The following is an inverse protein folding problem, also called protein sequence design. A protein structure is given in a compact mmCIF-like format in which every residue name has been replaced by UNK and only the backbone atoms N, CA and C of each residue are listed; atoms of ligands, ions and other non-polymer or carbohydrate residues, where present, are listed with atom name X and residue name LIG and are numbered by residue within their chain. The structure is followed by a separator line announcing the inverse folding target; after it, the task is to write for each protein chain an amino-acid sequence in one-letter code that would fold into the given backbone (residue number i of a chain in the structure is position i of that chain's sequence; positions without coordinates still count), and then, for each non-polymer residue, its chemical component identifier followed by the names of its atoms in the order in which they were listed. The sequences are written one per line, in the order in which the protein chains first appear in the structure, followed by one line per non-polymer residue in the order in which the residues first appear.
data_IF_466896136071
#
_entry.id   IF_466896136071
#
_cell.length_a   1.000
_cell.length_b   1.000
_cell.length_c   1.000
_cell.angle_alpha   90.00
_cell.angle_beta   90.00
_cell.angle_gamma   90.00
#
_symmetry.space_group_name_H-M   'P 1'
#
loop_
_entity.id
_entity.type
_entity.pdbx_description
1 polymer ?
#
# COMPACT_ATOMS: atom_id res chain seq x y z
N UNK A 1 -6.80 -64.09 -37.29
CA UNK A 1 -8.21 -63.75 -37.77
C UNK A 1 -8.76 -63.00 -37.03
N UNK A 2 -9.35 -62.09 -37.38
CA UNK A 2 -10.27 -60.71 -38.00
C UNK A 2 -11.14 -60.79 -36.49
N UNK A 3 -11.48 -58.76 -36.11
CA UNK A 3 -13.06 -58.41 -36.08
C UNK A 3 -13.32 -58.16 -34.62
N UNK A 4 -13.97 -56.85 -34.23
CA UNK A 4 -14.65 -56.41 -35.08
C UNK A 4 -15.49 -55.22 -34.21
N UNK A 5 -15.10 -53.80 -34.25
CA UNK A 5 -16.11 -52.66 -33.84
C UNK A 5 -17.97 -53.11 -33.48
N UNK A 6 -18.27 -52.21 -32.07
CA UNK A 6 -19.43 -51.56 -32.14
C UNK A 6 -19.57 -50.85 -30.95
N UNK A 7 -19.45 -49.09 -30.40
CA UNK A 7 -20.44 -48.30 -31.53
C UNK A 7 -21.90 -48.03 -30.59
N UNK A 8 -22.35 -47.48 -29.53
CA UNK A 8 -23.54 -46.98 -29.82
C UNK A 8 -23.22 -45.88 -28.13
N UNK A 9 -24.28 -44.42 -27.98
CA UNK A 9 -25.12 -44.03 -28.74
C UNK A 9 -26.25 -43.65 -27.46
N UNK A 10 -25.83 -42.80 -27.25
CA UNK A 10 -27.65 -41.79 -27.07
C UNK A 10 -27.50 -40.30 -26.02
N UNK A 11 -28.15 -39.92 -26.23
CA UNK A 11 -28.60 -38.28 -26.68
C UNK A 11 -29.31 -37.30 -25.41
N UNK A 12 -29.43 -36.02 -25.74
CA UNK A 12 -30.55 -35.24 -25.47
C UNK A 12 -30.15 -34.51 -24.19
N UNK A 13 -30.14 -33.44 -24.04
CA UNK A 13 -31.46 -32.46 -23.54
C UNK A 13 -31.34 -31.41 -24.10
N UNK A 14 -32.67 -31.04 -24.66
CA UNK A 14 -33.88 -29.72 -25.68
C UNK A 14 -33.75 -28.16 -24.05
N UNK A 15 -33.28 -27.34 -24.57
CA UNK A 15 -33.86 -26.16 -23.58
C UNK A 15 -34.73 -25.76 -24.99
N UNK A 16 -36.01 -25.18 -25.02
CA UNK A 16 -36.62 -24.49 -25.69
C UNK A 16 -37.45 -23.40 -25.03
N UNK A 17 -37.53 -21.95 -25.77
CA UNK A 17 -38.46 -20.90 -25.05
C UNK A 17 -38.12 -20.08 -24.28
N UNK A 18 -38.62 -18.67 -23.96
CA UNK A 18 -39.30 -17.41 -24.56
C UNK A 18 -38.88 -16.49 -24.52
N UNK A 19 -39.04 -15.67 -26.27
CA UNK A 19 -39.85 -14.59 -26.25
C UNK A 19 -40.62 -13.26 -25.25
N UNK A 20 -40.38 -12.16 -25.79
CA UNK A 20 -40.83 -11.31 -25.66
C UNK A 20 -40.78 -10.12 -26.45
N UNK A 21 -41.69 -9.30 -27.10
CA UNK A 21 -41.68 -8.34 -28.15
C UNK A 21 -41.77 -6.79 -27.16
N UNK A 22 -41.66 -5.97 -28.09
CA UNK A 22 -42.26 -4.61 -27.63
C UNK A 22 -41.30 -3.58 -27.00
N UNK A 23 -41.77 -2.32 -27.08
CA UNK A 23 -42.49 -1.11 -27.89
C UNK A 23 -41.32 -0.11 -28.42
N UNK A 24 -41.93 -0.02 -29.47
CA UNK A 24 -41.40 1.46 -30.94
C UNK A 24 -41.30 2.87 -29.76
N UNK A 25 -40.42 3.56 -29.40
CA UNK A 25 -40.26 5.48 -29.05
C UNK A 25 -40.44 6.19 -30.20
N UNK A 26 -41.59 6.78 -30.63
CA UNK A 26 -42.41 7.87 -32.16
C UNK A 26 -41.25 8.97 -31.85
N UNK A 27 -41.00 9.67 -32.98
CA UNK A 27 -40.49 10.66 -33.17
C UNK A 27 -41.31 11.46 -33.41
N UNK A 28 -41.54 12.60 -32.43
CA UNK A 28 -42.67 13.96 -32.86
C UNK A 28 -41.84 14.99 -32.74
N UNK A 29 -41.55 15.81 -33.48
CA UNK A 29 -41.36 17.10 -33.71
C UNK A 29 -42.20 18.38 -33.74
N UNK A 30 -42.24 19.16 -32.55
CA UNK A 30 -43.00 20.46 -33.28
C UNK A 30 -42.33 21.94 -32.24
N UNK A 31 -41.97 23.05 -33.32
CA UNK A 31 -41.87 24.25 -33.40
C UNK A 31 -41.51 25.01 -32.06
N UNK A 32 -40.76 25.96 -32.40
CA UNK A 32 -40.66 27.73 -31.68
C UNK A 32 -41.89 28.29 -31.16
N UNK A 33 -41.77 29.70 -30.84
CA UNK A 33 -41.33 30.52 -30.51
C UNK A 33 -42.38 31.48 -29.63
N UNK A 34 -41.97 33.05 -29.05
CA UNK A 34 -40.65 33.49 -28.62
C UNK A 34 -41.69 34.47 -26.94
N UNK A 35 -40.58 34.46 -26.54
CA UNK A 35 -40.13 36.23 -25.47
C UNK A 35 -41.39 36.89 -25.07
N UNK A 36 -41.75 36.97 -23.36
CA UNK A 36 -41.66 38.58 -23.37
C UNK A 36 -41.16 38.73 -22.09
N UNK A 37 -40.44 39.77 -22.06
CA UNK A 37 -39.89 40.58 -20.99
C UNK A 37 -40.67 41.80 -20.14
N UNK A 38 -40.55 41.77 -19.25
CA UNK A 38 -41.03 42.37 -17.93
C UNK A 38 -39.68 42.87 -17.22
N UNK A 39 -39.53 44.75 -17.54
CA UNK A 39 -38.48 45.39 -16.72
C UNK A 39 -38.75 45.64 -15.44
N UNK A 40 -37.64 45.51 -14.51
CA UNK A 40 -37.44 46.13 -13.15
C UNK A 40 -38.07 47.01 -12.27
N UNK A 41 -38.54 46.79 -11.30
CA UNK A 41 -37.34 47.68 -10.19
C UNK A 41 -37.45 47.39 -8.95
N UNK A 42 -36.45 48.44 -8.06
CA UNK A 42 -35.56 47.32 -6.92
C UNK A 42 -35.85 48.29 -5.49
N UNK A 43 -35.83 46.82 -4.53
CA UNK A 43 -35.56 47.48 -3.22
C UNK A 43 -34.58 46.57 -1.92
N UNK A 44 -34.01 47.91 -1.39
CA UNK A 44 -33.31 47.78 -0.76
C UNK A 44 -32.07 47.39 0.25
N UNK A 45 -31.45 47.44 -0.20
CA UNK A 45 -29.69 47.06 1.45
C UNK A 45 -30.16 47.07 2.54
N UNK A 46 -29.98 45.72 3.30
CA UNK A 46 -30.13 45.80 4.70
C UNK A 46 -28.38 45.45 4.72
N UNK A 47 -27.73 46.16 5.18
CA UNK A 47 -26.35 45.77 5.80
C UNK A 47 -25.82 44.88 7.24
N UNK A 48 -25.98 44.26 7.03
CA UNK A 48 -25.47 42.61 8.06
C UNK A 48 -24.28 43.47 8.33
N UNK A 49 -23.84 44.30 9.81
CA UNK A 49 -22.61 44.54 9.87
C UNK A 49 -22.17 43.57 10.48
N UNK A 50 -20.77 43.17 9.66
CA UNK A 50 -19.48 42.89 9.99
C UNK A 50 -19.51 42.89 11.46
N UNK A 51 -19.78 41.49 12.16
CA UNK A 51 -18.66 41.62 13.62
C UNK A 51 -17.49 41.18 13.17
N UNK A 52 -16.31 41.45 14.12
CA UNK A 52 -15.29 40.87 13.63
C UNK A 52 -15.03 39.98 14.91
N UNK A 53 -14.61 38.48 14.70
CA UNK A 53 -14.44 37.50 15.62
C UNK A 53 -12.82 38.38 16.80
N UNK A 54 -13.63 38.32 17.94
CA UNK A 54 -12.75 38.84 18.65
C UNK A 54 -12.18 37.37 19.44
N UNK A 55 -10.64 37.77 19.34
CA UNK A 55 -9.32 36.70 19.71
C UNK A 55 -10.21 35.90 21.31
N UNK A 56 -11.03 35.02 21.07
CA UNK A 56 -11.24 34.44 22.96
C UNK A 56 -10.47 33.74 23.50
N UNK A 57 -10.13 34.25 24.55
CA UNK A 57 -8.81 32.84 24.87
C UNK A 57 -9.42 31.11 25.58
N UNK A 58 -8.32 30.45 25.30
CA UNK A 58 -8.64 29.20 26.08
C UNK A 58 -9.50 28.82 27.04
N UNK A 59 -10.56 28.71 26.57
CA UNK A 59 -11.89 27.67 27.14
C UNK A 59 -11.89 26.27 26.27
N UNK A 60 -11.94 24.94 27.45
CA UNK A 60 -11.85 24.02 27.14
C UNK A 60 -12.97 23.41 25.78
N UNK A 61 -12.28 22.81 24.53
CA UNK A 61 -13.05 22.44 23.93
C UNK A 61 -13.87 20.99 23.82
N UNK A 62 -14.77 22.33 24.42
CA UNK A 62 -16.28 20.76 24.34
C UNK A 62 -16.73 21.07 22.90
N UNK A 63 -17.70 20.23 22.91
CA UNK A 63 -18.48 20.04 22.06
C UNK A 63 -19.94 20.03 22.31
N UNK A 64 -20.79 21.05 21.04
CA UNK A 64 -21.64 21.73 21.55
C UNK A 64 -22.98 20.45 22.08
N UNK A 65 -23.17 19.78 21.95
CA UNK A 65 -23.85 18.49 21.91
C UNK A 65 -22.69 17.45 22.48
N UNK A 66 -23.31 16.96 23.64
CA UNK A 66 -22.01 15.96 24.51
C UNK A 66 -21.98 14.80 23.88
N UNK A 67 -22.38 13.84 23.30
CA UNK A 67 -22.77 12.43 22.75
C UNK A 67 -21.61 12.88 21.69
N UNK A 68 -20.86 14.20 20.63
CA UNK A 68 -20.10 14.04 19.88
C UNK A 68 -19.07 14.34 20.55
N UNK A 69 -18.36 14.65 21.81
CA UNK A 69 -17.32 14.76 22.59
C UNK A 69 -16.42 13.76 22.09
N UNK A 70 -16.80 12.71 22.54
CA UNK A 70 -15.88 11.35 21.86
C UNK A 70 -15.51 11.13 20.38
N UNK A 71 -16.15 11.25 19.72
CA UNK A 71 -15.97 11.43 17.95
C UNK A 71 -15.17 12.65 17.42
N UNK A 72 -14.98 13.73 18.35
CA UNK A 72 -14.86 14.45 18.00
C UNK A 72 -13.35 14.57 18.18
N UNK A 73 -13.26 14.20 19.87
CA UNK A 73 -11.80 13.76 20.23
C UNK A 73 -11.08 12.91 19.67
N UNK A 74 -11.47 11.81 18.74
CA UNK A 74 -10.70 10.85 17.95
C UNK A 74 -10.43 11.54 16.93
N UNK A 75 -11.00 12.34 16.14
CA UNK A 75 -10.86 12.89 14.81
C UNK A 75 -9.76 14.13 14.84
N UNK A 76 -9.67 14.62 16.36
CA UNK A 76 -8.41 15.50 16.49
C UNK A 76 -6.80 14.42 16.69
N UNK A 77 -7.49 13.12 17.30
CA UNK A 77 -6.24 12.52 17.18
C UNK A 77 -5.67 11.77 15.77
N UNK A 78 -6.79 11.02 14.74
CA UNK A 78 -6.62 10.89 13.84
C UNK A 78 -5.48 12.47 13.10
N UNK A 79 -5.81 13.24 12.87
CA UNK A 79 -5.26 14.44 12.41
C UNK A 79 -4.07 14.56 12.84
N UNK A 80 -3.58 14.33 14.40
CA UNK A 80 -2.45 14.57 15.05
C UNK A 80 -1.19 13.52 14.84
N UNK A 81 -2.16 11.63 13.84
CA UNK A 81 -1.38 11.27 13.53
C UNK A 81 -1.25 11.69 12.46
N UNK A 82 -1.91 12.02 10.94
CA UNK A 82 -1.28 12.29 10.17
C UNK A 82 -0.52 13.42 9.74
N UNK A 83 -0.62 14.40 10.68
CA UNK A 83 0.80 15.46 10.67
C UNK A 83 1.53 14.35 11.36
N UNK A 84 1.79 13.97 11.92
CA UNK A 84 3.08 13.12 12.46
C UNK A 84 4.31 12.39 11.03
N UNK A 85 2.49 11.86 10.18
CA UNK A 85 3.14 11.32 9.20
C UNK A 85 3.67 12.23 7.95
N UNK A 86 3.32 13.47 8.38
CA UNK A 86 3.71 14.96 7.17
C UNK A 86 2.75 14.63 6.07
N UNK A 87 1.15 13.99 6.19
CA UNK A 87 0.26 14.13 5.23
C UNK A 87 -0.38 15.41 5.85
N UNK A 88 -0.26 16.83 5.61
CA UNK A 88 -0.49 18.41 5.71
C UNK A 88 -2.00 18.11 5.34
N UNK A 89 -1.99 17.88 4.00
CA UNK A 89 -3.68 17.86 3.85
C UNK A 89 -5.09 16.86 4.19
N UNK A 90 -4.39 16.01 4.74
CA UNK A 90 -5.37 14.87 5.18
C UNK A 90 -4.96 15.77 7.02
N UNK A 91 -4.13 16.13 7.06
CA UNK A 91 -4.45 17.05 8.46
C UNK A 91 -5.27 17.68 8.84
N UNK A 92 -5.43 18.98 7.88
CA UNK A 92 -6.47 20.15 8.03
C UNK A 92 -7.62 19.87 7.39
N UNK A 93 -7.65 18.14 6.89
CA UNK A 93 -9.24 18.02 6.55
C UNK A 93 -9.83 17.66 7.88
N UNK A 94 -8.85 16.48 8.26
CA UNK A 94 -9.36 15.91 9.57
C UNK A 94 -9.94 16.64 10.98
N UNK A 95 -8.98 18.00 11.27
CA UNK A 95 -9.13 19.39 11.94
C UNK A 95 -10.46 19.74 11.80
N UNK A 96 -10.71 20.11 10.19
CA UNK A 96 -12.29 20.26 9.76
C UNK A 96 -13.23 19.75 10.25
N UNK A 97 -12.90 18.46 9.93
CA UNK A 97 -14.19 17.13 10.56
C UNK A 97 -14.58 17.10 11.88
N UNK A 98 -13.30 17.28 12.76
CA UNK A 98 -13.59 17.69 13.90
C UNK A 98 -14.10 18.50 14.90
N UNK A 99 -13.79 19.58 13.86
CA UNK A 99 -14.47 20.97 14.18
C UNK A 99 -16.02 20.79 14.08
N UNK A 100 -16.37 20.10 12.84
CA UNK A 100 -18.03 20.16 12.21
C UNK A 100 -18.31 19.13 12.87
N UNK A 101 -17.71 18.29 13.39
CA UNK A 101 -18.65 17.49 14.92
C UNK A 101 -18.76 17.97 16.15
N UNK A 102 -17.84 18.88 16.56
CA UNK A 102 -17.71 19.64 17.92
C UNK A 102 -18.55 21.03 18.08
N UNK A 103 -18.79 21.06 16.57
CA UNK A 103 -19.98 22.52 16.50
C UNK A 103 -21.60 22.14 16.33
N UNK A 104 -21.31 20.64 15.71
CA UNK A 104 -23.33 20.30 15.66
C UNK A 104 -24.03 20.52 16.52
N UNK A 105 -25.06 20.83 16.67
CA UNK A 105 -25.72 21.21 17.95
C UNK A 105 -27.18 20.07 17.74
N UNK A 106 -26.69 19.10 16.92
CA UNK A 106 -27.09 17.71 16.71
C UNK A 106 -26.43 16.71 17.49
N UNK A 107 -27.36 15.34 18.07
CA UNK A 107 -26.27 14.15 18.07
C UNK A 107 -25.68 13.62 16.71
N UNK A 108 -24.91 13.51 16.17
CA UNK A 108 -24.07 12.38 14.96
C UNK A 108 -24.56 11.05 15.04
N UNK A 109 -25.46 10.66 14.15
CA UNK A 109 -26.11 9.49 14.20
C UNK A 109 -25.07 8.47 13.08
N UNK A 110 -24.50 9.11 12.20
CA UNK A 110 -23.98 8.75 10.71
C UNK A 110 -23.23 9.53 10.26
N UNK A 111 -21.77 8.81 9.51
CA UNK A 111 -21.13 9.86 8.67
C UNK A 111 -21.63 10.82 7.50
N UNK A 112 -22.72 10.95 7.16
CA UNK A 112 -23.77 11.50 6.28
C UNK A 112 -23.76 12.82 7.04
N UNK A 113 -24.04 13.00 8.43
CA UNK A 113 -24.35 14.06 8.60
C UNK A 113 -23.55 15.25 8.97
N UNK A 114 -21.86 14.34 8.90
CA UNK A 114 -21.05 15.56 8.74
C UNK A 114 -20.51 15.52 7.39
N UNK A 115 -20.40 14.62 6.68
CA UNK A 115 -19.77 14.99 5.56
C UNK A 115 -20.35 15.17 4.20
N UNK A 116 -22.01 15.16 4.33
CA UNK A 116 -23.19 15.76 3.56
C UNK A 116 -22.74 17.83 3.41
N UNK A 117 -21.98 18.13 5.07
CA UNK A 117 -22.56 19.27 4.94
C UNK A 117 -20.74 20.22 4.75
N UNK A 118 -19.63 19.25 4.31
CA UNK A 118 -18.37 20.04 4.03
C UNK A 118 -17.82 19.86 2.71
N UNK A 119 -17.40 20.62 1.77
CA UNK A 119 -16.47 20.50 0.67
C UNK A 119 -15.66 19.70 0.69
N UNK A 120 -15.30 18.00 0.28
CA UNK A 120 -14.90 16.94 0.03
C UNK A 120 -14.66 16.49 -1.35
N UNK A 121 -14.06 15.84 -1.92
CA UNK A 121 -14.15 14.89 -2.86
C UNK A 121 -15.22 13.70 -2.27
N UNK A 122 -15.40 12.81 -3.39
CA UNK A 122 -16.56 11.40 -2.96
C UNK A 122 -15.57 10.62 -2.32
N UNK A 123 -14.46 10.46 -2.57
CA UNK A 123 -13.25 9.42 -2.24
C UNK A 123 -13.22 9.92 -0.57
N UNK A 124 -13.07 10.98 -0.45
CA UNK A 124 -12.73 11.60 1.22
C UNK A 124 -14.29 11.43 1.73
N UNK A 125 -15.19 11.79 1.46
CA UNK A 125 -16.61 11.87 2.15
C UNK A 125 -16.88 10.05 2.34
N UNK A 126 -16.40 9.07 1.48
CA UNK A 126 -16.75 7.81 1.57
C UNK A 126 -15.57 7.17 2.83
N UNK A 127 -14.14 7.96 2.82
CA UNK A 127 -13.29 7.28 4.01
C UNK A 127 -14.17 7.72 5.41
N UNK A 128 -14.44 9.04 5.48
CA UNK A 128 -14.40 9.91 6.55
C UNK A 128 -15.32 9.23 6.98
N UNK A 129 -16.81 9.79 6.29
CA UNK A 129 -18.21 8.83 6.74
C UNK A 129 -18.23 7.75 7.29
N UNK A 130 -17.46 6.39 6.65
CA UNK A 130 -16.87 5.14 7.02
C UNK A 130 -16.52 5.10 8.36
N UNK A 131 -15.49 5.80 8.90
CA UNK A 131 -14.59 6.04 9.64
C UNK A 131 -15.65 6.21 11.04
N UNK A 132 -16.14 7.39 10.72
CA UNK A 132 -17.49 7.98 11.94
C UNK A 132 -18.18 6.58 12.05
N UNK A 133 -19.30 6.15 11.11
CA UNK A 133 -19.59 5.17 11.18
C UNK A 133 -18.99 4.01 12.00
N UNK A 134 -18.09 3.33 11.72
CA UNK A 134 -17.35 2.57 12.51
C UNK A 134 -16.76 2.77 14.05
N UNK A 135 -16.70 4.02 14.42
CA UNK A 135 -16.94 4.59 15.49
C UNK A 135 -17.71 4.90 16.24
N UNK A 136 -18.82 5.34 16.01
CA UNK A 136 -20.25 4.98 16.12
C UNK A 136 -20.83 3.92 16.69
N UNK A 137 -20.39 2.32 15.82
CA UNK A 137 -20.60 1.11 16.16
C UNK A 137 -19.88 0.34 17.00
N UNK A 138 -18.54 0.53 17.02
CA UNK A 138 -17.53 0.01 17.99
C UNK A 138 -17.04 0.66 18.76
N UNK A 139 -17.44 2.34 18.81
CA UNK A 139 -16.65 3.05 19.85
C UNK A 139 -14.86 2.91 19.40
N UNK A 140 -14.15 2.49 18.24
CA UNK A 140 -13.08 2.54 18.06
C UNK A 140 -12.75 3.06 16.54
N UNK A 141 -12.00 3.56 16.29
CA UNK A 141 -11.17 3.19 14.66
C UNK A 141 -10.11 2.49 14.23
N UNK A 142 -9.91 2.25 13.14
CA UNK A 142 -8.80 0.63 12.60
C UNK A 142 -7.78 1.39 13.08
N UNK A 143 -7.81 2.10 11.89
CA UNK A 143 -6.34 3.25 11.38
C UNK A 143 -6.19 4.19 13.06
N UNK A 144 -7.05 4.42 13.68
CA UNK A 144 -5.70 5.29 14.76
C UNK A 144 -5.43 3.99 15.47
N UNK A 145 -5.90 3.45 16.04
CA UNK A 145 -5.53 2.02 16.73
C UNK A 145 -4.19 1.22 15.95
N UNK A 146 -4.19 0.90 15.05
CA UNK A 146 -3.34 1.04 14.16
C UNK A 146 -1.71 2.18 14.35
N UNK A 147 -2.22 2.90 13.96
CA UNK A 147 -1.27 4.65 14.53
C UNK A 147 -0.66 4.28 15.59
N UNK A 148 -1.80 4.17 16.36
CA UNK A 148 -1.22 3.84 17.72
C UNK A 148 -0.13 2.75 18.64
N UNK A 149 -0.34 1.40 17.69
CA UNK A 149 0.01 0.16 18.20
C UNK A 149 -0.62 -0.65 19.03
N UNK A 150 -1.54 -0.38 19.11
CA UNK A 150 -2.83 -1.17 19.77
C UNK A 150 -2.22 -2.32 19.92
N UNK A 151 -2.24 -3.27 20.52
CA UNK A 151 -2.48 -4.60 21.01
C UNK A 151 -3.56 -5.17 20.97
N UNK A 152 -4.11 -6.50 20.68
CA UNK A 152 -5.39 -7.31 20.78
C UNK A 152 -4.51 -8.60 21.78
N UNK A 153 -5.24 -8.84 22.61
CA UNK A 153 -5.51 -9.73 22.80
C UNK A 153 -5.88 -10.95 22.24
N UNK A 154 -5.17 -12.00 21.76
CA UNK A 154 -5.51 -12.98 21.27
C UNK A 154 -6.35 -13.60 21.50
N UNK A 155 -7.84 -14.54 20.77
CA UNK A 155 -8.78 -15.38 21.13
C UNK A 155 -8.28 -16.62 21.43
N UNK A 156 -7.13 -17.24 20.34
CA UNK A 156 -6.26 -18.06 20.88
C UNK A 156 -5.17 -17.91 21.32
N UNK A 157 -4.52 -18.16 22.61
CA UNK A 157 -3.46 -17.66 23.63
C UNK A 157 -2.21 -17.86 22.86
N UNK A 158 -2.41 -19.18 22.25
CA UNK A 158 -1.18 -19.67 21.02
C UNK A 158 -1.00 -18.60 20.08
N UNK A 159 -1.88 -18.47 19.69
CA UNK A 159 -1.34 -16.89 18.14
C UNK A 159 -0.94 -15.13 19.09
N UNK A 160 -0.91 -15.34 20.33
CA UNK A 160 -0.55 -14.04 20.86
C UNK A 160 0.63 -13.55 20.70
N UNK A 161 1.36 -14.49 20.31
CA UNK A 161 3.04 -14.18 19.96
C UNK A 161 3.31 -13.77 18.41
N UNK A 162 2.57 -14.46 18.21
CA UNK A 162 2.29 -14.29 16.46
C UNK A 162 1.78 -13.02 15.88
N UNK A 163 0.47 -12.73 16.62
CA UNK A 163 -0.12 -11.36 16.88
C UNK A 163 0.77 -10.27 17.16
N UNK A 164 1.43 -10.28 18.16
CA UNK A 164 2.60 -9.25 19.00
C UNK A 164 3.64 -9.12 17.96
N UNK A 165 4.57 -9.95 17.07
CA UNK A 165 5.21 -9.87 15.93
C UNK A 165 4.91 -9.09 14.92
N UNK A 166 3.67 -9.26 14.53
CA UNK A 166 3.23 -8.37 13.34
C UNK A 166 2.44 -6.61 13.60
N UNK A 167 2.14 -6.88 14.93
CA UNK A 167 2.26 -5.38 15.98
C UNK A 167 4.06 -4.66 15.19
N UNK A 168 4.31 -5.22 15.75
CA UNK A 168 5.80 -4.81 15.74
C UNK A 168 6.57 -4.84 14.05
N UNK A 169 6.34 -5.69 13.26
CA UNK A 169 6.13 -5.36 11.79
C UNK A 169 5.70 -4.17 11.34
N UNK A 170 4.28 -3.66 11.59
CA UNK A 170 3.73 -3.04 11.53
C UNK A 170 4.32 -1.30 11.73
N UNK A 171 4.59 -1.36 13.21
CA UNK A 171 5.65 -0.45 14.08
C UNK A 171 6.47 0.27 13.24
N UNK A 172 7.24 -0.78 12.82
CA UNK A 172 8.67 -0.90 11.55
C UNK A 172 8.68 -0.48 10.65
N UNK A 173 7.37 -0.79 10.04
CA UNK A 173 7.18 -0.33 8.92
C UNK A 173 6.95 1.11 7.95
N UNK A 174 6.74 1.62 9.09
CA UNK A 174 6.33 3.15 9.52
C UNK A 174 7.37 4.50 8.67
N UNK A 175 8.41 3.75 8.60
CA UNK A 175 9.93 4.67 8.36
C UNK A 175 9.80 5.31 7.30
N UNK A 176 8.84 4.36 5.68
CA UNK A 176 9.75 4.38 4.37
C UNK A 176 8.38 5.08 3.84
N UNK A 177 8.57 5.49 2.69
CA UNK A 177 7.61 6.14 1.77
C UNK A 177 6.92 5.31 0.87
N UNK A 178 6.70 4.19 1.02
CA UNK A 178 5.82 3.51 0.83
C UNK A 178 5.09 2.65 1.92
N UNK A 179 5.66 2.99 3.31
CA UNK A 179 5.32 2.32 4.63
C UNK A 179 3.83 2.00 4.90
N UNK A 180 2.82 2.97 4.06
CA UNK A 180 1.46 2.94 4.89
C UNK A 180 0.36 1.97 4.39
N UNK A 181 0.73 1.42 3.62
CA UNK A 181 0.15 0.43 2.76
C UNK A 181 0.82 -1.33 3.97
N UNK A 182 2.51 -1.01 3.91
CA UNK A 182 2.54 -2.56 4.14
C UNK A 182 2.36 -2.11 5.19
N UNK A 183 2.15 -1.40 6.34
CA UNK A 183 2.10 -1.30 7.69
C UNK A 183 0.54 -1.51 7.58
N UNK A 184 -0.18 -0.69 7.10
CA UNK A 184 -1.51 -1.38 7.03
C UNK A 184 -1.89 -3.10 6.99
N UNK A 185 -1.12 -3.66 5.76
CA UNK A 185 -1.04 -5.08 5.75
C UNK A 185 -0.94 -5.82 6.85
N UNK A 186 0.42 -5.48 7.35
CA UNK A 186 1.01 -6.06 8.89
C UNK A 186 -0.79 -6.38 10.34
N UNK A 187 -0.48 -4.51 9.95
CA UNK A 187 -1.55 -4.37 10.70
C UNK A 187 -3.01 -5.34 11.28
N UNK A 188 -3.48 -5.50 10.09
CA UNK A 188 -4.41 -6.14 9.38
C UNK A 188 -4.34 -7.62 9.48
N UNK A 189 -3.04 -8.18 9.48
CA UNK A 189 -2.50 -9.75 9.66
C UNK A 189 -2.82 -10.09 10.91
N UNK A 190 -2.11 -9.26 11.79
CA UNK A 190 -2.16 -9.26 13.77
C UNK A 190 -3.43 -9.08 13.99
N UNK A 191 -4.70 -8.00 13.20
CA UNK A 191 -5.94 -8.33 13.81
C UNK A 191 -6.25 -9.64 13.09
N UNK A 192 -6.26 -10.38 12.21
CA UNK A 192 -6.72 -11.46 11.52
C UNK A 192 -6.70 -12.40 12.43
N UNK A 193 -4.88 -12.97 12.37
CA UNK A 193 -4.58 -13.46 13.77
C UNK A 193 -4.76 -13.73 15.29
N UNK A 194 -4.77 -12.64 15.40
CA UNK A 194 -5.51 -12.31 17.12
C UNK A 194 -7.13 -13.04 16.94
N UNK A 195 -7.97 -12.56 15.72
CA UNK A 195 -9.60 -13.10 15.91
C UNK A 195 -9.35 -14.05 15.69
N UNK A 196 -8.64 -15.42 15.29
CA UNK A 196 -8.62 -16.68 15.10
C UNK A 196 -8.58 -17.47 16.32
N UNK A 197 -9.64 -18.32 16.35
CA UNK A 197 -10.66 -19.05 17.09
C UNK A 197 -9.57 -20.27 17.59
N UNK A 198 -8.90 -20.70 16.46
CA UNK A 198 -7.70 -21.61 16.53
C UNK A 198 -6.45 -21.55 16.89
N UNK A 199 -5.45 -22.40 17.06
CA UNK A 199 -4.11 -22.22 16.83
C UNK A 199 -3.91 -21.97 15.44
N UNK A 200 -2.89 -21.13 15.03
CA UNK A 200 -2.00 -21.19 13.51
C UNK A 200 -0.80 -21.91 13.99
N UNK A 201 -1.05 -23.27 13.38
CA UNK A 201 -0.06 -24.33 13.66
C UNK A 201 0.55 -24.47 12.46
N UNK A 202 0.07 -24.19 10.87
CA UNK A 202 0.52 -25.21 9.50
C UNK A 202 0.10 -23.46 8.80
N UNK A 203 0.76 -24.01 7.40
CA UNK A 203 0.32 -22.99 6.58
C UNK A 203 -0.42 -22.71 5.99
N UNK A 204 -1.53 -24.06 5.82
CA UNK A 204 -3.66 -24.50 5.83
C UNK A 204 -3.65 -23.61 6.73
N UNK A 205 -3.72 -23.22 7.48
CA UNK A 205 -4.45 -22.27 9.08
C UNK A 205 -3.98 -20.99 8.66
N UNK A 206 -2.49 -20.66 8.14
CA UNK A 206 -2.42 -19.19 8.05
C UNK A 206 -3.13 -18.71 6.95
N UNK A 207 -3.26 -19.79 5.94
CA UNK A 207 -3.77 -19.27 4.53
C UNK A 207 -5.50 -18.62 4.85
N UNK A 208 -5.86 -19.63 5.33
CA UNK A 208 -7.57 -19.46 5.95
C UNK A 208 -7.66 -18.47 6.96
N UNK A 209 -6.70 -17.90 7.99
CA UNK A 209 -7.38 -16.91 8.68
C UNK A 209 -6.58 -15.57 7.41
N UNK A 210 -6.05 -15.63 6.48
CA UNK A 210 -5.53 -14.57 5.89
C UNK A 210 -6.53 -14.21 4.46
N UNK A 211 -7.19 -15.07 4.36
CA UNK A 211 -7.97 -15.40 3.09
C UNK A 211 -8.62 -13.81 2.85
N UNK A 212 -9.06 -13.14 3.94
CA UNK A 212 -9.99 -11.78 4.17
C UNK A 212 -8.87 -10.72 4.17
N UNK A 213 -7.53 -11.11 4.14
CA UNK A 213 -6.33 -9.82 4.27
C UNK A 213 -6.23 -9.10 3.05
N UNK A 214 -5.94 -10.30 1.98
CA UNK A 214 -5.44 -10.18 0.62
C UNK A 214 -5.40 -11.17 -0.32
N UNK A 215 -5.86 -10.27 -1.42
CA UNK A 215 -5.75 -11.45 -2.91
C UNK A 215 -5.01 -12.36 -2.83
N UNK A 216 -3.74 -11.91 -2.50
CA UNK A 216 -2.58 -13.38 -2.51
C UNK A 216 -1.83 -13.01 -1.25
N UNK A 217 -2.16 -13.92 0.30
CA UNK A 217 -1.25 -14.04 1.57
C UNK A 217 -0.30 -14.43 1.19
N UNK A 218 0.18 -15.14 0.30
CA UNK A 218 1.60 -15.62 -0.10
C UNK A 218 2.62 -15.16 1.25
N UNK A 219 2.99 -13.80 0.26
CA UNK A 219 4.11 -13.20 1.59
C UNK A 219 4.16 -13.49 2.69
N UNK A 220 2.78 -13.13 3.35
CA UNK A 220 2.46 -13.05 4.75
C UNK A 220 2.33 -14.42 5.51
N UNK A 221 1.87 -15.45 4.45
CA UNK A 221 2.20 -17.07 5.33
C UNK A 221 4.01 -17.45 5.59
N UNK A 222 4.83 -16.88 4.09
CA UNK A 222 5.73 -17.25 4.53
C UNK A 222 6.27 -16.39 5.90
N UNK A 223 6.04 -15.24 6.39
CA UNK A 223 6.52 -14.67 7.34
C UNK A 223 6.43 -15.31 8.88
N UNK A 224 4.74 -15.67 8.37
CA UNK A 224 4.48 -16.64 9.36
C UNK A 224 4.84 -17.98 9.71
N UNK A 225 5.16 -18.96 8.65
CA UNK A 225 6.00 -20.01 8.65
C UNK A 225 7.12 -19.91 9.02
N UNK A 226 8.04 -19.02 8.58
CA UNK A 226 9.34 -18.63 9.14
C UNK A 226 9.44 -18.02 10.89
N UNK A 227 8.17 -17.15 11.19
CA UNK A 227 7.69 -17.33 12.65
C UNK A 227 7.77 -18.69 13.66
N UNK A 228 6.91 -19.34 13.17
CA UNK A 228 6.47 -20.77 13.57
C UNK A 228 7.84 -21.80 13.50
N UNK A 229 8.87 -22.07 12.83
CA UNK A 229 9.81 -22.44 12.63
C UNK A 229 11.16 -22.42 13.55
N UNK A 230 11.25 -20.42 13.53
CA UNK A 230 12.45 -20.09 14.15
C UNK A 230 11.93 -19.31 15.59
N UNK A 231 10.52 -19.15 15.63
CA UNK A 231 10.35 -18.17 16.35
C UNK A 231 10.68 -16.50 16.57
N UNK A 232 11.41 -15.76 15.57
CA UNK A 232 11.69 -14.86 14.81
C UNK A 232 11.17 -14.73 13.37
N UNK A 233 10.97 -13.49 12.95
CA UNK A 233 10.70 -12.88 11.53
C UNK A 233 12.31 -11.86 11.05
N UNK A 234 12.94 -12.31 10.09
CA UNK A 234 14.02 -11.89 9.87
C UNK A 234 13.72 -10.39 9.15
N UNK A 235 12.62 -10.29 8.97
CA UNK A 235 12.69 -8.60 7.99
C UNK A 235 12.12 -8.09 9.33
N UNK A 236 11.19 -7.72 10.46
CA UNK A 236 11.47 -7.66 11.53
C UNK A 236 12.65 -7.02 11.52
N UNK A 237 13.73 -8.13 11.97
CA UNK A 237 14.67 -7.62 12.29
C UNK A 237 15.94 -6.59 11.21
N UNK A 238 15.22 -6.45 10.36
CA UNK A 238 15.48 -5.47 9.17
C UNK A 238 15.18 -4.41 8.78
N UNK A 239 13.63 -4.49 9.41
CA UNK A 239 12.91 -3.41 9.62
C UNK A 239 13.31 -2.64 10.83
N UNK A 240 14.09 -3.42 11.89
CA UNK A 240 14.28 -2.74 13.13
C UNK A 240 15.79 -1.87 12.94
N UNK A 241 16.33 -2.78 12.59
CA UNK A 241 17.50 -2.72 12.58
C UNK A 241 18.12 -0.78 11.73
N UNK A 242 17.45 -0.13 11.75
CA UNK A 242 17.83 1.14 10.63
C UNK A 242 19.37 1.96 11.43
N UNK A 243 19.88 1.61 11.93
CA UNK A 243 21.14 2.16 11.99
C UNK A 243 22.59 0.62 11.97
N UNK A 244 22.29 -0.21 11.19
CA UNK A 244 23.16 -0.66 10.15
C UNK A 244 22.85 -1.41 9.25
N UNK A 245 22.37 -0.05 8.59
CA UNK A 245 23.10 0.16 7.26
C UNK A 245 23.72 1.00 7.12
N UNK A 246 24.85 0.65 7.99
CA UNK A 246 26.24 1.00 7.13
C UNK A 246 26.04 -0.25 6.17
N UNK A 247 25.79 0.70 4.79
CA UNK A 247 26.96 1.63 3.83
C UNK A 247 28.35 0.90 4.33
N UNK A 248 28.48 -0.21 4.95
CA UNK A 248 29.43 -1.04 4.10
C UNK A 248 28.21 -1.53 3.20
N UNK A 249 27.91 -0.46 1.97
CA UNK A 249 29.16 -1.00 0.76
C UNK A 249 30.05 -1.02 1.22
N UNK A 250 30.77 -2.46 1.57
CA UNK A 250 31.76 -2.69 1.13
C UNK A 250 31.86 -2.63 -0.88
N UNK A 251 32.73 -1.27 -0.59
CA UNK A 251 32.34 -0.89 -1.99
C UNK A 251 32.86 -1.94 -2.78
N UNK A 252 32.27 -2.84 -3.80
CA UNK A 252 32.42 -3.45 -5.04
C UNK A 252 33.98 -2.90 -5.17
N UNK A 253 34.13 -1.63 -5.51
CA UNK A 253 35.33 -0.46 -5.94
C UNK A 253 36.61 -1.74 -5.10
N UNK A 254 36.78 -2.03 -4.01
CA UNK A 254 37.76 -2.27 -2.67
C UNK A 254 37.86 -3.91 -2.80
N UNK A 255 36.74 -4.75 -2.89
CA UNK A 255 36.81 -6.03 -3.28
C UNK A 255 37.18 -6.90 -4.28
N UNK A 256 38.02 -7.93 -4.34
CA UNK A 256 38.93 -8.46 -5.55
C UNK A 256 37.53 -9.96 -5.30
N UNK A 257 37.85 -9.79 -7.11
CA UNK A 257 36.89 -11.11 -7.34
C UNK A 257 37.17 -12.16 -7.10
N UNK A 258 36.71 -13.22 -6.44
CA UNK A 258 37.33 -15.01 -6.34
C UNK A 258 38.13 -15.17 -7.25
N UNK A 259 37.97 -15.04 -8.50
CA UNK A 259 38.12 -15.31 -9.68
C UNK A 259 38.70 -14.36 -10.52
N UNK A 260 40.36 -14.14 -11.12
CA UNK A 260 40.76 -13.35 -11.27
C UNK A 260 40.13 -12.26 -12.12
N UNK A 261 40.38 -13.69 -13.60
CA UNK A 261 39.75 -13.52 -14.97
C UNK A 261 38.20 -12.20 -14.89
N UNK A 262 37.43 -12.34 -13.36
CA UNK A 262 36.44 -11.80 -13.30
C UNK A 262 36.29 -10.11 -13.12
N UNK A 263 37.85 -9.74 -12.88
CA UNK A 263 37.88 -8.32 -11.84
C UNK A 263 37.50 -7.17 -13.33
N UNK A 264 37.59 -7.05 -14.02
CA UNK A 264 37.83 -6.23 -15.14
C UNK A 264 36.17 -6.00 -15.09
N UNK A 265 35.54 -7.21 -15.30
CA UNK A 265 33.77 -7.56 -15.20
C UNK A 265 33.39 -6.50 -14.60
N UNK A 266 33.84 -7.02 -13.62
CA UNK A 266 33.09 -6.59 -12.02
C UNK A 266 33.13 -4.98 -11.99
N UNK A 267 34.17 -4.19 -12.36
CA UNK A 267 34.89 -2.98 -12.34
C UNK A 267 33.84 -2.33 -12.94
N UNK A 268 33.57 -2.59 -14.73
CA UNK A 268 33.02 -2.57 -15.45
C UNK A 268 31.46 -1.88 -14.78
N UNK A 269 31.38 -3.01 -14.32
CA UNK A 269 29.82 -2.43 -13.67
C UNK A 269 29.52 -1.92 -12.48
N UNK A 270 30.44 -1.81 -11.93
CA UNK A 270 30.74 -0.26 -10.44
C UNK A 270 31.08 0.86 -11.29
N UNK A 271 31.32 0.77 -12.23
CA UNK A 271 31.67 1.94 -12.89
C UNK A 271 30.08 2.32 -13.62
N UNK A 272 29.89 1.75 -14.15
CA UNK A 272 28.44 1.87 -14.49
C UNK A 272 27.10 2.52 -13.54
N UNK A 273 27.53 1.61 -12.63
CA UNK A 273 26.70 2.28 -11.26
C UNK A 273 26.93 3.13 -11.10
N UNK A 274 28.42 3.95 -10.75
CA UNK A 274 28.51 5.46 -10.48
C UNK A 274 27.69 6.52 -11.39
N UNK A 275 27.96 6.31 -12.51
CA UNK A 275 27.16 6.71 -13.92
C UNK A 275 25.58 6.85 -13.88
N UNK A 276 25.22 5.62 -13.49
CA UNK A 276 23.16 5.70 -13.55
C UNK A 276 22.81 5.66 -12.26
N UNK A 277 22.49 6.69 -11.69
CA UNK A 277 21.74 6.58 -10.52
C UNK A 277 20.57 5.68 -10.48
N UNK A 278 19.68 5.63 -11.49
CA UNK A 278 18.71 4.70 -11.44
C UNK A 278 18.31 3.98 -11.71
N UNK A 279 19.50 2.75 -12.28
CA UNK A 279 19.85 1.71 -12.40
C UNK A 279 21.68 1.53 -11.11
N UNK A 280 22.10 2.17 -10.50
CA UNK A 280 23.14 2.04 -9.25
C UNK A 280 23.02 0.68 -8.68
N UNK A 281 22.08 0.48 -8.13
CA UNK A 281 20.99 -0.64 -7.51
C UNK A 281 21.48 -2.01 -8.27
N UNK A 282 21.10 -1.68 -9.31
CA UNK A 282 21.27 -2.87 -10.76
C UNK A 282 22.88 -3.58 -10.79
N UNK A 283 23.25 -2.87 -10.80
CA UNK A 283 24.69 -2.77 -11.71
C UNK A 283 25.78 -3.43 -10.34
N UNK A 284 25.39 -2.35 -9.04
CA UNK A 284 26.34 -2.96 -7.95
C UNK A 284 25.83 -4.34 -8.08
N UNK A 285 24.36 -5.10 -7.77
CA UNK A 285 24.11 -6.91 -7.67
C UNK A 285 24.71 -7.24 -9.02
N UNK A 286 24.52 -6.86 -9.95
CA UNK A 286 25.87 -7.18 -10.94
C UNK A 286 27.06 -7.43 -10.41
N UNK A 287 28.02 -6.41 -10.38
CA UNK A 287 28.92 -6.67 -10.04
C UNK A 287 29.46 -7.41 -8.64
N UNK A 288 28.41 -7.43 -7.87
CA UNK A 288 28.76 -8.36 -6.69
C UNK A 288 29.22 -9.92 -6.86
N UNK A 289 28.02 -10.20 -8.21
CA UNK A 289 27.66 -11.43 -8.11
C UNK A 289 28.59 -11.90 -9.13
N UNK A 290 29.29 -11.35 -9.75
CA UNK A 290 30.95 -11.27 -10.52
C UNK A 290 32.06 -11.72 -9.68
N UNK A 291 32.17 -10.93 -9.15
CA UNK A 291 32.95 -10.66 -7.84
C UNK A 291 33.05 -12.59 -6.92
N UNK A 292 31.65 -13.10 -6.92
CA UNK A 292 31.24 -13.97 -5.82
C UNK A 292 31.83 -14.72 -6.27
N UNK A 293 31.68 -15.15 -7.69
CA UNK A 293 31.63 -16.26 -8.94
C UNK A 293 33.18 -16.96 -8.60
N UNK A 294 33.00 -18.37 -8.11
CA UNK A 294 34.63 -18.88 -8.36
C UNK A 294 35.17 -19.74 -9.42
N UNK A 295 34.47 -19.83 -10.51
CA UNK A 295 34.62 -19.87 -11.96
C UNK A 295 34.46 -18.56 -12.72
N UNK A 296 35.54 -18.66 -13.54
CA UNK A 296 35.25 -17.48 -14.81
C UNK A 296 34.02 -17.36 -15.12
N UNK A 297 33.97 -16.29 -15.41
CA UNK A 297 32.42 -15.91 -16.19
C UNK A 297 32.30 -15.82 -17.56
N UNK A 298 32.09 -16.42 -18.59
CA UNK A 298 32.12 -16.41 -19.92
C UNK A 298 30.80 -15.79 -20.37
N UNK A 299 29.33 -16.01 -19.99
CA UNK A 299 28.65 -15.40 -20.21
C UNK A 299 27.31 -15.07 -19.25
N UNK A 300 26.79 -13.94 -19.44
CA UNK A 300 25.36 -13.88 -19.06
C UNK A 300 24.50 -14.80 -18.15
N UNK A 301 24.62 -15.75 -18.67
CA UNK A 301 24.17 -17.24 -17.54
C UNK A 301 24.97 -17.29 -16.46
N UNK A 302 26.50 -17.17 -16.91
CA UNK A 302 27.11 -17.74 -15.48
C UNK A 302 26.78 -17.03 -14.09
N UNK A 303 26.40 -16.11 -14.30
CA UNK A 303 25.82 -15.28 -12.77
C UNK A 303 24.57 -15.52 -12.38
N UNK A 304 23.69 -16.47 -12.79
CA UNK A 304 22.38 -17.00 -12.46
C UNK A 304 22.75 -17.59 -11.13
N UNK A 305 22.50 -18.15 -10.30
CA UNK A 305 22.02 -18.54 -9.12
C UNK A 305 23.45 -18.38 -8.01
N UNK A 306 24.08 -17.52 -8.44
CA UNK A 306 25.14 -17.10 -7.58
C UNK A 306 24.96 -16.59 -5.99
N UNK A 307 25.70 -16.29 -4.98
CA UNK A 307 25.30 -16.15 -3.43
C UNK A 307 24.18 -15.06 -3.83
N UNK A 308 24.76 -13.97 -4.40
CA UNK A 308 23.85 -12.89 -4.80
C UNK A 308 22.99 -13.02 -5.69
N UNK A 309 21.58 -12.87 -4.89
CA UNK A 309 20.31 -13.49 -5.49
C UNK A 309 19.33 -12.85 -6.73
N UNK A 310 20.14 -12.87 -8.07
CA UNK A 310 20.35 -12.54 -8.69
C UNK A 310 19.16 -13.06 -9.56
N UNK A 311 18.07 -11.77 -10.37
CA UNK A 311 16.95 -12.50 -11.25
C UNK A 311 17.38 -13.05 -12.43
N UNK A 312 16.79 -13.88 -13.13
CA UNK A 312 17.29 -14.37 -14.43
C UNK A 312 17.23 -13.34 -15.05
N UNK A 313 18.24 -13.30 -16.21
CA UNK A 313 17.99 -12.74 -17.50
C UNK A 313 18.78 -11.28 -17.19
N UNK A 314 19.13 -11.10 -15.64
CA UNK A 314 19.54 -9.97 -14.91
C UNK A 314 20.86 -9.32 -15.71
N UNK A 315 21.20 -7.66 -16.65
CA UNK A 315 22.76 -8.18 -16.76
C UNK A 315 23.51 -8.71 -17.81
N UNK A 316 22.93 -10.00 -18.38
CA UNK A 316 22.97 -10.83 -19.10
C UNK A 316 23.41 -10.14 -20.61
N UNK A 317 23.08 -9.67 -21.05
CA UNK A 317 23.48 -8.77 -22.60
C UNK A 317 24.67 -7.94 -22.31
N UNK A 318 24.79 -7.36 -20.99
CA UNK A 318 25.92 -6.23 -21.32
C UNK A 318 27.27 -7.13 -20.50
N UNK A 319 26.63 -8.39 -20.03
CA UNK A 319 28.53 -9.31 -19.12
C UNK A 319 28.80 -10.62 -20.99
N UNK A 320 27.78 -10.85 -21.96
CA UNK A 320 27.77 -11.26 -23.02
C UNK A 320 28.63 -9.98 -23.96
N UNK A 321 28.33 -8.77 -24.24
CA UNK A 321 28.67 -8.19 -24.71
C UNK A 321 29.91 -7.71 -23.80
N UNK A 322 30.72 -7.84 -22.74
CA UNK A 322 31.86 -7.80 -21.94
C UNK A 322 32.44 -8.32 -22.38
N UNK A 323 32.20 -9.89 -22.17
CA UNK A 323 33.10 -10.97 -22.48
C UNK A 323 33.40 -11.04 -24.35
N UNK A 324 32.58 -10.41 -25.23
CA UNK A 324 32.74 -11.06 -26.64
C UNK A 324 33.84 -9.70 -27.00
N UNK A 325 33.74 -8.27 -26.55
CA UNK A 325 34.10 -7.08 -26.83
C UNK A 325 35.42 -6.75 -26.05
N UNK A 326 35.59 -6.41 -24.61
CA UNK A 326 36.48 -6.60 -23.87
C UNK A 326 35.64 -5.12 -23.25
N UNK A 327 34.28 -4.65 -23.74
CA UNK A 327 34.13 -3.65 -23.13
C UNK A 327 32.68 -3.31 -23.40
N UNK A 328 31.68 -2.61 -22.19
CA UNK A 328 30.34 -2.33 -22.00
C UNK A 328 30.15 -0.71 -23.05
N UNK A 329 29.40 -0.61 -24.15
CA UNK A 329 29.69 0.70 -25.14
C UNK A 329 28.03 1.70 -24.19
N UNK A 330 27.70 1.06 -22.97
CA UNK A 330 26.95 1.70 -22.47
C UNK A 330 28.52 2.88 -21.16
N UNK A 331 28.97 1.93 -20.82
CA UNK A 331 30.07 2.66 -19.81
C UNK A 331 31.00 4.01 -21.21
N UNK A 332 31.46 2.99 -22.15
CA UNK A 332 32.17 3.88 -23.24
C UNK A 332 31.60 5.34 -23.55
N UNK A 333 30.08 5.33 -23.69
CA UNK A 333 29.36 6.37 -23.84
C UNK A 333 29.36 7.47 -22.80
N UNK A 334 29.40 6.84 -21.46
CA UNK A 334 29.63 7.54 -20.29
C UNK A 334 30.78 8.64 -20.06
N UNK A 335 32.19 7.51 -20.61
CA UNK A 335 33.39 7.89 -20.22
C UNK A 335 33.99 8.83 -21.81
N UNK A 336 33.44 8.89 -22.79
CA UNK A 336 33.18 9.86 -23.68
C UNK A 336 32.53 11.09 -23.57
N UNK A 337 32.08 11.00 -22.96
CA UNK A 337 30.69 12.49 -22.53
C UNK A 337 31.65 13.14 -21.61
N UNK A 338 32.71 12.71 -20.37
CA UNK A 338 32.92 13.49 -19.66
C UNK A 338 34.21 14.20 -19.94
N UNK A 339 34.89 13.83 -21.69
CA UNK A 339 36.04 14.76 -22.33
C UNK A 339 35.29 15.81 -23.12
#
# INVERSE_FOLDING_TARGET
MSNKAASSGNPKKRKHAASTQGVKAVKGHTRSVPAKRHRAEPKKKIAAKKVAPTPSTAAADDATHADNQALATVFVALAESKQSLGFKSQFKLYRQVAAAIRDSGDAIEGGADVVGSMQMTPSQAATIGGEIDEFLSTGKIEELEMHRGERKVARHEDNQHLTDVFVDLAAAAATKVNALDKRRMFWKTARAIADADEAIESREDAMDVLAGVKKDPTALVLLMEEFLETGEIKELARLRGSDDDGDEETSADDQPAKHQDNQDLADAFVELAKHDAKKRKMYWMVAHAILDADDAITCGKDVDGGASKLKPGFGWAMIDEFVSTGQIAKLERFRASKE
#
